data_IF_971464831654
#
_entry.id   IF_971464831654
#
_cell.length_a   1.000
_cell.length_b   1.000
_cell.length_c   1.000
_cell.angle_alpha   90.00
_cell.angle_beta   90.00
_cell.angle_gamma   90.00
#
_symmetry.space_group_name_H-M   'P 1'
#
loop_
_entity.id
_entity.type
_entity.pdbx_description
1 polymer ?
#
# COMPACT_ATOMS: atom_id res chain seq x y z
N UNK A 1 2.41 -6.40 9.18
CA UNK A 1 3.60 -6.94 8.35
C UNK A 1 4.20 -7.85 8.64
N UNK A 2 4.78 -8.98 7.23
CA UNK A 2 4.88 -10.31 7.71
C UNK A 2 6.02 -10.40 6.59
N UNK A 3 7.26 -10.89 6.61
CA UNK A 3 8.31 -11.54 6.70
C UNK A 3 8.53 -12.35 5.68
N UNK A 4 8.14 -13.01 4.69
CA UNK A 4 7.50 -14.55 4.47
C UNK A 4 9.23 -14.84 3.24
N UNK A 5 9.31 -16.08 4.16
CA UNK A 5 10.73 -17.28 3.98
C UNK A 5 10.32 -18.11 3.33
N UNK A 6 10.32 -18.07 1.81
CA UNK A 6 10.36 -19.73 0.90
C UNK A 6 11.18 -20.67 2.06
N UNK A 7 10.51 -21.89 1.74
CA UNK A 7 11.55 -23.33 2.15
C UNK A 7 12.42 -23.61 0.98
N UNK A 8 13.52 -23.87 1.87
CA UNK A 8 14.85 -23.85 1.11
C UNK A 8 15.49 -22.64 1.40
N UNK A 9 14.92 -20.94 1.32
CA UNK A 9 15.39 -20.31 1.56
C UNK A 9 15.90 -19.82 2.91
N UNK A 10 17.27 -18.86 2.94
CA UNK A 10 17.41 -18.80 4.04
C UNK A 10 17.15 -17.46 4.82
N UNK A 11 16.33 -16.45 4.34
CA UNK A 11 15.78 -15.66 4.70
C UNK A 11 16.75 -14.19 4.10
N UNK A 12 17.88 -13.99 4.07
CA UNK A 12 18.20 -12.96 3.64
C UNK A 12 17.72 -12.51 2.14
N UNK A 13 17.51 -11.05 2.33
CA UNK A 13 16.97 -10.36 0.63
C UNK A 13 17.95 -9.64 -0.02
N UNK A 14 17.93 -9.38 -0.91
CA UNK A 14 19.18 -9.33 -2.05
C UNK A 14 19.44 -7.59 -1.72
N UNK A 15 20.70 -7.39 -1.72
CA UNK A 15 21.29 -6.07 -1.08
C UNK A 15 22.80 -6.40 -1.97
N UNK A 16 23.65 -4.85 -1.56
CA UNK A 16 24.96 -4.47 -1.61
C UNK A 16 25.22 -5.56 -0.87
N UNK A 17 27.16 -5.53 -1.17
CA UNK A 17 28.06 -6.14 0.14
C UNK A 17 27.49 -5.35 1.33
N UNK A 18 27.87 -4.74 1.65
CA UNK A 18 27.83 -3.41 2.82
C UNK A 18 26.94 -2.83 3.43
N UNK A 19 25.62 -3.71 2.94
CA UNK A 19 24.30 -4.09 3.29
C UNK A 19 23.89 -5.22 4.26
N UNK A 20 23.28 -4.86 5.87
CA UNK A 20 23.36 -6.20 6.57
C UNK A 20 21.90 -6.59 5.74
N UNK A 21 21.50 -7.85 5.64
CA UNK A 21 20.29 -8.12 4.56
C UNK A 21 19.43 -9.64 5.85
N UNK A 22 20.22 -9.38 6.83
CA UNK A 22 19.27 -10.75 7.35
C UNK A 22 18.55 -10.03 8.10
N UNK A 23 17.64 -11.18 8.10
CA UNK A 23 16.02 -11.47 8.99
C UNK A 23 15.95 -10.47 9.57
N UNK A 24 16.72 -10.10 10.75
CA UNK A 24 16.40 -8.60 11.61
C UNK A 24 16.26 -7.19 11.02
N UNK A 25 17.13 -7.66 10.14
CA UNK A 25 17.50 -6.17 9.15
C UNK A 25 15.83 -5.88 8.34
N UNK A 26 15.41 -7.06 7.82
CA UNK A 26 14.04 -7.05 7.46
C UNK A 26 13.07 -6.56 7.61
N UNK A 27 13.01 -7.11 8.74
CA UNK A 27 11.66 -6.69 9.59
C UNK A 27 11.82 -5.48 10.20
N UNK A 28 12.97 -4.86 10.48
CA UNK A 28 13.64 -3.42 11.14
C UNK A 28 13.30 -2.27 9.87
N UNK A 29 13.79 -2.22 8.92
CA UNK A 29 13.18 -1.78 7.86
C UNK A 29 11.85 -1.60 7.21
N UNK A 30 11.01 -3.21 7.32
CA UNK A 30 9.54 -3.20 7.03
C UNK A 30 8.73 -2.34 8.26
N UNK A 31 9.00 -2.71 9.38
CA UNK A 31 8.36 -1.76 10.67
C UNK A 31 8.38 -0.45 10.33
N UNK A 32 9.66 0.07 10.07
CA UNK A 32 9.55 1.21 10.08
C UNK A 32 9.13 1.93 8.46
N UNK A 33 8.98 1.21 7.50
CA UNK A 33 8.07 1.31 6.37
C UNK A 33 6.73 1.48 6.70
N UNK A 34 6.24 0.86 7.56
CA UNK A 34 4.93 0.31 7.70
C UNK A 34 4.40 1.52 8.74
N UNK A 35 5.37 2.12 9.63
CA UNK A 35 4.87 3.22 10.79
C UNK A 35 5.06 4.62 10.00
N UNK A 36 5.96 4.91 8.50
CA UNK A 36 5.73 5.72 7.57
C UNK A 36 5.05 5.92 6.88
N UNK A 37 4.33 4.80 6.13
CA UNK A 37 2.58 4.87 5.74
C UNK A 37 1.81 5.36 6.72
N UNK A 38 1.60 4.68 7.65
CA UNK A 38 0.25 4.80 8.26
C UNK A 38 0.73 6.42 9.07
N UNK A 39 1.68 7.16 9.11
CA UNK A 39 1.68 8.82 8.86
C UNK A 39 1.55 9.50 7.83
N UNK A 40 1.65 9.27 6.82
CA UNK A 40 1.28 9.44 5.44
C UNK A 40 -0.22 8.76 5.51
N UNK A 41 -0.83 8.38 5.89
CA UNK A 41 -1.82 8.05 5.44
C UNK A 41 -2.39 8.97 6.30
N UNK A 42 -2.25 9.17 7.76
CA UNK A 42 -3.01 9.93 8.79
C UNK A 42 -2.87 11.61 8.09
N UNK A 43 -1.73 12.25 8.19
CA UNK A 43 -1.81 13.05 7.32
C UNK A 43 -2.26 13.85 6.07
N UNK A 44 -2.47 12.56 5.06
CA UNK A 44 -2.86 13.38 3.37
C UNK A 44 -4.88 12.92 3.97
N UNK A 45 -5.16 12.19 4.83
CA UNK A 45 -6.55 12.71 5.29
C UNK A 45 -6.60 13.41 5.99
N UNK A 46 -6.23 14.18 6.90
CA UNK A 46 -6.39 15.34 8.04
C UNK A 46 -6.09 16.61 7.00
N UNK A 47 -4.96 16.56 5.71
CA UNK A 47 -5.22 17.26 4.65
C UNK A 47 -6.63 17.42 3.66
N UNK A 48 -6.75 16.61 3.68
CA UNK A 48 -8.58 16.03 2.40
C UNK A 48 -9.47 16.44 3.29
N UNK A 49 -9.49 17.10 4.75
CA UNK A 49 -10.26 17.69 5.97
C UNK A 49 -11.01 16.79 6.35
N UNK A 50 -10.64 15.49 6.31
CA UNK A 50 -11.51 13.99 6.88
C UNK A 50 -11.24 13.90 7.94
N UNK A 51 -10.06 14.62 9.01
CA UNK A 51 -9.39 14.42 10.26
C UNK A 51 -8.72 13.21 9.87
N UNK A 52 -8.03 13.47 11.24
CA UNK A 52 -6.35 12.84 11.00
C UNK A 52 -7.24 10.94 11.61
N UNK A 53 -6.87 10.31 10.26
CA UNK A 53 -7.80 8.69 10.87
C UNK A 53 -6.55 8.18 10.25
N UNK A 54 -5.90 6.35 10.67
CA UNK A 54 -5.57 6.16 9.96
C UNK A 54 -5.15 4.28 10.75
N UNK A 55 -5.33 3.48 10.01
CA UNK A 55 -5.36 2.08 10.11
C UNK A 55 -4.38 1.54 11.18
N UNK A 56 -4.79 0.62 12.08
CA UNK A 56 -4.12 0.25 13.59
C UNK A 56 -3.07 -1.09 13.00
N UNK A 57 -1.74 -0.81 13.30
CA UNK A 57 -0.49 -1.93 13.48
C UNK A 57 -0.80 -2.65 14.69
N UNK A 58 -0.50 -3.78 14.25
CA UNK A 58 0.22 -5.07 15.29
C UNK A 58 1.87 -4.70 15.91
N UNK A 59 1.39 -4.47 17.41
CA UNK A 59 3.10 -3.77 18.09
C UNK A 59 3.80 -5.23 18.82
N UNK A 60 5.02 -5.00 18.43
CA UNK A 60 5.74 -5.90 19.90
C UNK A 60 5.02 -5.70 21.07
N UNK A 61 4.84 -6.98 21.94
CA UNK A 61 4.41 -6.86 23.21
C UNK A 61 5.51 -6.01 24.14
N UNK A 62 5.16 -4.96 24.61
CA UNK A 62 5.11 -3.94 25.57
C UNK A 62 5.75 -2.88 24.52
N UNK A 63 5.82 -3.03 23.71
CA UNK A 63 6.78 -1.95 22.65
C UNK A 63 5.77 -0.99 21.70
N UNK A 64 5.92 0.06 21.41
CA UNK A 64 5.66 1.30 19.98
C UNK A 64 6.39 0.73 18.76
N UNK A 65 6.93 -0.16 18.78
CA UNK A 65 7.45 -0.31 17.06
C UNK A 65 6.86 -1.79 16.81
N UNK A 66 5.89 -1.26 15.30
CA UNK A 66 5.02 -2.36 14.75
C UNK A 66 5.92 -3.56 14.48
N UNK A 67 5.00 -5.15 15.15
CA UNK A 67 5.72 -6.44 15.15
C UNK A 67 5.93 -6.84 13.55
N UNK A 68 6.77 -6.97 13.20
CA UNK A 68 7.22 -7.72 11.57
C UNK A 68 6.93 -9.07 12.17
N UNK A 69 6.12 -9.79 11.84
CA UNK A 69 6.14 -11.05 11.95
C UNK A 69 6.97 -12.51 10.58
N UNK A 70 8.05 -13.08 11.75
CA UNK A 70 8.59 -14.31 10.21
C UNK A 70 7.91 -15.37 9.54
N UNK A 71 7.11 -14.98 8.69
CA UNK A 71 6.53 -16.27 8.52
C UNK A 71 6.85 -17.57 7.35
N UNK A 72 7.25 -18.72 7.56
CA UNK A 72 7.97 -19.97 7.02
C UNK A 72 6.92 -20.36 6.19
N UNK A 73 6.61 -20.09 4.62
CA UNK A 73 6.10 -20.95 3.97
C UNK A 73 6.51 -22.19 3.49
N UNK A 74 5.27 -23.15 3.36
CA UNK A 74 5.76 -24.67 2.49
C UNK A 74 6.34 -24.26 1.05
N UNK A 75 5.85 -22.96 0.60
CA UNK A 75 6.35 -22.98 -1.05
C UNK A 75 7.69 -22.92 -1.21
N UNK A 76 8.79 -24.06 -1.93
CA UNK A 76 9.67 -23.91 -2.59
C UNK A 76 10.52 -22.58 -3.03
N UNK A 77 11.44 -21.95 -2.74
CA UNK A 77 12.17 -20.92 -3.48
C UNK A 77 12.04 -20.70 -4.84
N UNK A 78 12.88 -22.09 -5.32
CA UNK A 78 12.92 -22.13 -6.69
C UNK A 78 11.67 -22.43 -7.78
N UNK A 79 10.29 -22.76 -6.66
CA UNK A 79 9.25 -22.54 -7.41
C UNK A 79 8.87 -21.47 -7.03
N UNK A 80 8.64 -20.48 -6.43
CA UNK A 80 8.08 -19.20 -6.10
C UNK A 80 9.08 -18.08 -6.90
N UNK A 81 10.31 -18.20 -7.41
CA UNK A 81 11.18 -17.26 -8.26
C UNK A 81 10.52 -17.81 -9.98
N UNK A 82 9.73 -19.26 -10.03
CA UNK A 82 9.28 -18.90 -11.21
C UNK A 82 7.63 -18.58 -11.56
N UNK A 83 7.35 -18.32 -10.36
CA UNK A 83 5.48 -17.91 -9.92
C UNK A 83 5.25 -16.92 -10.34
N UNK A 84 4.51 -16.21 -10.84
CA UNK A 84 4.00 -14.55 -11.34
C UNK A 84 3.24 -13.95 -10.69
N UNK A 85 3.09 -12.71 -10.32
CA UNK A 85 3.06 -11.90 -8.84
C UNK A 85 1.17 -12.18 -8.65
N UNK A 86 0.61 -12.73 -9.13
CA UNK A 86 -0.65 -13.04 -9.01
C UNK A 86 -1.16 -14.52 -8.69
N UNK A 87 -0.12 -15.34 -8.72
CA UNK A 87 0.36 -16.85 -8.46
C UNK A 87 0.58 -16.42 -6.86
N UNK A 88 1.70 -15.91 -6.76
CA UNK A 88 2.40 -15.81 -5.28
C UNK A 88 1.38 -15.32 -4.44
N UNK A 89 0.44 -14.29 -4.59
CA UNK A 89 -0.38 -13.50 -3.80
C UNK A 89 -1.46 -14.28 -3.74
N UNK A 90 -1.92 -15.36 -4.55
CA UNK A 90 -3.13 -16.40 -4.05
C UNK A 90 -2.64 -17.20 -3.40
N UNK A 91 -1.15 -17.45 -3.65
CA UNK A 91 -0.55 -18.99 -2.69
C UNK A 91 -0.35 -18.35 -1.32
N UNK A 92 0.26 -16.95 -1.58
CA UNK A 92 0.53 -16.62 0.19
C UNK A 92 -0.87 -16.01 0.98
N UNK A 93 -1.56 -15.62 0.18
CA UNK A 93 -3.16 -15.17 1.04
C UNK A 93 -3.69 -16.05 1.42
N UNK A 94 -3.81 -17.41 0.37
CA UNK A 94 -4.40 -18.62 1.04
C UNK A 94 -3.21 -19.23 2.21
N UNK A 95 -2.35 -19.20 2.48
CA UNK A 95 -1.53 -20.09 2.91
C UNK A 95 -1.22 -19.20 4.60
N UNK A 96 -1.55 -17.77 4.36
CA UNK A 96 -1.50 -16.69 5.44
C UNK A 96 -2.99 -17.10 6.07
N UNK A 97 -3.92 -16.95 5.58
CA UNK A 97 -5.36 -17.27 6.06
C UNK A 97 -5.80 -18.73 6.49
N UNK A 98 -5.04 -19.88 6.04
CA UNK A 98 -4.85 -21.04 7.20
C UNK A 98 -4.35 -21.26 8.07
N UNK A 99 -3.09 -19.96 8.41
CA UNK A 99 -2.37 -20.47 9.77
C UNK A 99 -2.91 -19.82 10.41
N UNK A 100 -2.22 -20.31 12.20
CA UNK A 100 -2.39 -19.42 13.31
C UNK A 100 -2.76 -18.13 13.16
N UNK A 101 -1.94 -17.50 11.84
CA UNK A 101 -2.20 -16.30 11.90
C UNK A 101 -3.37 -15.22 11.52
N UNK A 102 -4.10 -16.16 10.69
CA UNK A 102 -5.47 -16.25 9.73
C UNK A 102 -6.62 -15.42 10.47
N UNK A 103 -7.18 -14.27 10.26
CA UNK A 103 -8.18 -13.75 11.00
C UNK A 103 -9.11 -12.75 10.33
N UNK A 104 -10.57 -12.57 10.34
CA UNK A 104 -11.17 -11.82 9.44
C UNK A 104 -11.16 -10.43 10.32
N UNK A 105 -10.08 -10.05 10.91
CA UNK A 105 -9.73 -8.73 11.48
C UNK A 105 -8.19 -8.40 11.30
N UNK A 106 -7.64 -9.38 10.75
CA UNK A 106 -6.36 -8.97 10.65
C UNK A 106 -6.14 -8.85 8.70
N UNK A 107 -5.34 -7.48 7.85
CA UNK A 107 -4.94 -7.60 6.92
C UNK A 107 -3.70 -7.83 6.97
N UNK A 108 -2.96 -8.13 5.84
CA UNK A 108 -1.69 -8.43 5.65
C UNK A 108 -0.39 -7.78 4.70
N UNK A 109 0.51 -7.22 4.93
CA UNK A 109 1.46 -6.41 4.42
C UNK A 109 2.41 -7.53 4.35
N UNK A 110 2.42 -8.40 3.29
CA UNK A 110 3.48 -9.11 2.69
C UNK A 110 4.89 -8.97 2.16
N UNK A 111 6.44 -9.42 2.65
CA UNK A 111 7.28 -8.74 1.90
C UNK A 111 8.06 -10.44 1.61
N UNK A 112 8.32 -10.83 0.50
CA UNK A 112 9.41 -12.05 0.22
C UNK A 112 10.39 -12.06 0.15
N UNK A 113 11.23 -12.95 1.13
CA UNK A 113 12.71 -12.72 1.21
C UNK A 113 13.50 -13.17 -0.07
N UNK A 114 12.69 -14.05 -0.69
CA UNK A 114 13.22 -14.53 -2.05
C UNK A 114 13.71 -13.83 -3.27
N UNK A 115 13.09 -12.73 -3.07
CA UNK A 115 12.90 -11.84 -4.70
C UNK A 115 14.03 -11.05 -4.93
N UNK A 116 14.73 -11.49 -6.42
CA UNK A 116 16.05 -11.40 -7.16
C UNK A 116 15.97 -10.94 -8.40
N UNK A 117 16.70 -9.84 -8.36
CA UNK A 117 17.05 -9.44 -9.74
C UNK A 117 18.07 -9.97 -10.65
N UNK A 118 18.19 -10.43 -11.38
CA UNK A 118 18.88 -11.37 -12.36
C UNK A 118 20.26 -10.65 -12.46
N UNK A 119 20.12 -9.47 -12.71
CA UNK A 119 20.90 -8.81 -13.61
C UNK A 119 20.64 -8.71 -15.31
N UNK A 120 21.27 -7.68 -15.44
CA UNK A 120 21.57 -7.53 -16.98
C UNK A 120 22.79 -6.55 -17.44
N UNK A 121 23.35 -7.19 -18.77
CA UNK A 121 24.27 -6.79 -19.14
C UNK A 121 24.22 -5.55 -20.26
N UNK A 122 22.93 -5.37 -20.43
CA UNK A 122 22.28 -3.70 -21.02
C UNK A 122 22.97 -2.99 -20.59
N UNK A 123 23.60 -1.78 -21.74
CA UNK A 123 23.64 -0.63 -21.26
C UNK A 123 22.80 0.31 -21.58
N UNK A 124 21.46 0.06 -21.83
CA UNK A 124 20.42 0.62 -21.98
C UNK A 124 19.46 1.19 -20.81
N UNK A 125 19.00 1.86 -20.63
CA UNK A 125 18.13 2.26 -19.23
C UNK A 125 16.93 1.21 -20.13
N UNK A 126 16.35 0.03 -19.14
CA UNK A 126 15.47 -0.60 -18.72
C UNK A 126 13.89 -0.31 -18.59
N UNK A 127 13.21 -0.52 -19.40
CA UNK A 127 11.31 -0.29 -18.95
C UNK A 127 11.49 -0.84 -17.64
N UNK A 128 10.13 -0.52 -17.06
CA UNK A 128 9.29 -1.19 -15.83
C UNK A 128 9.51 -2.51 -15.63
N UNK A 129 8.70 -2.21 -17.23
CA UNK A 129 8.04 -4.01 -17.83
C UNK A 129 9.31 -5.24 -17.79
N UNK A 130 10.47 -4.77 -18.30
CA UNK A 130 11.82 -4.98 -18.52
C UNK A 130 12.43 -5.35 -17.31
N UNK A 131 12.64 -4.46 -16.23
CA UNK A 131 12.90 -4.45 -14.87
C UNK A 131 12.45 -5.75 -14.03
N UNK A 132 10.95 -5.91 -14.31
CA UNK A 132 10.24 -6.42 -13.66
C UNK A 132 9.99 -8.14 -14.24
N UNK A 133 10.36 -8.26 -15.59
CA UNK A 133 10.67 -9.57 -16.42
C UNK A 133 12.49 -10.37 -15.89
N UNK A 134 12.94 -9.51 -15.25
CA UNK A 134 14.27 -9.53 -14.73
C UNK A 134 14.57 -10.20 -13.18
N UNK A 135 13.57 -9.73 -12.48
CA UNK A 135 13.00 -10.15 -11.57
C UNK A 135 12.14 -11.54 -10.86
N UNK A 136 12.66 -12.15 -10.53
CA UNK A 136 12.26 -13.47 -9.92
C UNK A 136 11.11 -13.09 -8.03
N UNK A 137 10.36 -13.31 -8.28
CA UNK A 137 9.44 -14.02 -7.36
C UNK A 137 9.50 -12.46 -7.38
N UNK A 138 9.07 -11.74 -8.24
CA UNK A 138 7.98 -10.42 -8.34
C UNK A 138 6.87 -10.56 -7.82
N UNK A 139 6.67 -9.36 -7.07
CA UNK A 139 5.50 -9.00 -6.18
C UNK A 139 5.11 -7.30 -6.16
N UNK A 140 4.22 -7.15 -6.73
CA UNK A 140 3.43 -5.81 -5.91
C UNK A 140 2.28 -5.58 -6.31
N UNK A 141 1.18 -6.16 -5.67
CA UNK A 141 -0.11 -6.48 -5.61
C UNK A 141 -0.49 -6.48 -4.77
N UNK A 142 -1.98 -5.15 -4.31
CA UNK A 142 -2.78 -5.36 -3.40
C UNK A 142 -4.09 -6.07 -3.76
N UNK A 143 -5.13 -6.37 -2.40
CA UNK A 143 -6.46 -6.53 -2.60
C UNK A 143 -7.07 -7.70 -1.21
N UNK A 144 -7.86 -7.19 -1.53
CA UNK A 144 -8.49 -8.20 -0.39
C UNK A 144 -8.02 -8.28 1.16
N UNK A 145 -7.98 -9.04 1.83
CA UNK A 145 -6.68 -9.51 3.13
C UNK A 145 -4.93 -9.17 2.78
N UNK A 146 -4.53 -8.82 1.98
CA UNK A 146 -2.87 -8.60 1.31
C UNK A 146 -2.63 -7.85 0.47
N UNK A 147 -1.56 -6.99 0.56
CA UNK A 147 -0.80 -6.51 0.09
C UNK A 147 0.70 -7.23 -0.28
N UNK A 148 1.08 -7.69 -0.96
CA UNK A 148 2.13 -8.48 -1.40
C UNK A 148 3.74 -7.62 -2.15
N UNK A 149 4.54 -7.37 -1.76
CA UNK A 149 5.84 -7.38 -2.09
C UNK A 149 7.30 -8.04 -2.24
N UNK A 150 7.96 -7.80 -3.40
CA UNK A 150 9.04 -8.38 -3.55
C UNK A 150 10.02 -7.49 -2.58
N UNK A 151 11.20 -8.00 -2.37
CA UNK A 151 11.97 -7.32 -1.18
C UNK A 151 13.56 -6.70 -2.16
N UNK A 152 13.68 -7.05 -3.59
CA UNK A 152 14.42 -6.27 -4.69
C UNK A 152 14.93 -5.48 -4.14
N UNK A 153 14.01 -4.22 -3.73
CA UNK A 153 14.63 -3.13 -3.55
C UNK A 153 14.57 -2.48 -1.58
N UNK A 154 14.45 -3.75 -0.87
CA UNK A 154 14.20 -3.41 0.28
C UNK A 154 15.50 -3.16 1.46
N UNK A 155 17.05 -2.46 0.24
CA UNK A 155 17.99 -2.83 0.57
C UNK A 155 18.22 -0.44 1.03
N UNK A 156 17.57 -0.09 -0.23
CA UNK A 156 16.54 1.36 0.08
C UNK A 156 16.45 1.71 1.15
N UNK A 157 15.57 0.86 1.93
CA UNK A 157 14.60 1.36 3.28
C UNK A 157 15.47 1.39 4.50
N UNK A 158 15.05 2.15 5.28
CA UNK A 158 16.18 2.82 6.38
C UNK A 158 15.93 1.59 7.21
N UNK A 159 16.62 1.39 8.16
CA UNK A 159 16.50 0.68 9.41
C UNK A 159 16.61 1.34 10.50
N UNK A 160 16.69 1.84 10.60
CA UNK A 160 16.07 3.11 12.13
C UNK A 160 15.50 4.53 11.61
N UNK A 161 14.85 5.43 12.66
CA UNK A 161 14.52 6.51 12.28
C UNK A 161 15.17 7.52 12.04
N UNK A 162 16.38 7.58 12.63
CA UNK A 162 17.24 8.93 11.74
C UNK A 162 18.05 8.46 10.58
N UNK A 163 17.51 7.47 9.90
CA UNK A 163 18.34 7.27 8.98
C UNK A 163 17.13 7.50 7.82
N UNK A 164 15.78 7.80 8.09
CA UNK A 164 14.84 7.87 7.21
C UNK A 164 15.21 9.37 6.50
N UNK A 165 15.56 10.50 6.97
CA UNK A 165 16.30 11.67 6.59
C UNK A 165 17.13 11.37 4.92
N UNK A 166 18.12 10.80 5.93
CA UNK A 166 19.13 10.26 4.74
C UNK A 166 18.95 9.46 3.75
N UNK A 167 17.88 8.42 3.98
CA UNK A 167 17.93 7.32 3.16
C UNK A 167 16.79 8.26 1.80
N UNK A 168 15.83 9.18 2.02
CA UNK A 168 15.12 9.98 0.98
C UNK A 168 16.49 11.00 0.25
N UNK A 169 17.24 11.51 0.55
CA UNK A 169 17.83 12.21 0.26
C UNK A 169 19.30 11.97 -0.27
N UNK A 170 19.37 10.70 -0.43
CA UNK A 170 19.82 9.85 -0.80
C UNK A 170 20.67 9.51 -3.22
N UNK A 171 20.99 10.45 -3.46
CA UNK A 171 21.19 10.81 -4.95
C UNK A 171 22.23 9.77 -5.19
N UNK A 172 22.76 8.56 -4.70
CA UNK A 172 23.57 8.00 -5.09
C UNK A 172 22.94 7.04 -6.35
N UNK A 173 23.52 6.59 -7.25
CA UNK A 173 22.93 6.26 -8.74
C UNK A 173 22.32 4.45 -8.00
N UNK A 174 21.33 3.85 -8.53
CA UNK A 174 20.77 2.66 -8.07
C UNK A 174 22.09 1.83 -9.52
N UNK A 175 23.01 0.87 -9.04
CA UNK A 175 23.58 -0.10 -9.88
C UNK A 175 22.37 -1.06 -10.67
N UNK A 176 22.00 -0.38 -11.75
CA UNK A 176 21.04 -1.17 -12.49
C UNK A 176 21.29 -2.49 -13.29
N UNK A 177 22.77 -2.46 -13.61
CA UNK A 177 23.24 -4.06 -13.51
C UNK A 177 23.52 -4.91 -12.69
N UNK A 178 22.73 -4.80 -11.70
CA UNK A 178 23.19 -6.23 -10.30
C UNK A 178 22.03 -5.83 -9.35
N UNK A 179 21.23 -4.73 -9.42
CA UNK A 179 19.84 -4.35 -8.25
C UNK A 179 19.29 -3.59 -9.19
N UNK A 180 17.57 -4.24 -8.93
CA UNK A 180 16.42 -3.53 -9.31
C UNK A 180 16.08 -2.20 -9.35
N UNK A 181 15.98 -1.48 -10.02
CA UNK A 181 16.00 0.00 -10.45
C UNK A 181 14.15 0.28 -10.09
N UNK A 182 13.95 0.73 -9.27
CA UNK A 182 12.64 0.89 -9.03
C UNK A 182 12.04 2.20 -8.77
N UNK A 183 12.79 3.07 -9.13
CA UNK A 183 12.79 4.21 -8.66
C UNK A 183 11.69 5.58 -9.59
N UNK A 184 11.12 5.20 -10.30
CA UNK A 184 10.31 5.93 -11.35
C UNK A 184 10.79 6.20 -12.22
N UNK A 185 12.09 6.00 -12.81
CA UNK A 185 13.28 6.26 -13.83
C UNK A 185 13.66 7.52 -13.18
N UNK A 186 13.82 7.38 -11.86
CA UNK A 186 14.65 9.17 -11.55
C UNK A 186 15.95 8.22 -11.00
N UNK A 187 16.43 6.93 -10.79
CA UNK A 187 18.15 6.37 -10.89
C UNK A 187 18.66 6.58 -9.90
N UNK A 188 18.15 7.17 -8.86
CA UNK A 188 18.84 7.35 -7.17
C UNK A 188 18.05 6.10 -6.21
N UNK A 189 19.09 5.99 -5.03
CA UNK A 189 18.78 4.75 -4.06
C UNK A 189 17.56 5.82 -3.14
N UNK A 190 17.66 6.84 -3.10
CA UNK A 190 16.45 8.27 -2.31
C UNK A 190 14.83 7.62 -2.88
N UNK A 191 14.79 8.03 -4.54
CA UNK A 191 13.77 7.77 -5.29
C UNK A 191 13.19 6.49 -5.25
N UNK A 192 14.20 5.14 -5.32
CA UNK A 192 14.18 4.17 -5.56
C UNK A 192 13.07 3.77 -3.93
N UNK A 193 14.09 4.63 -2.67
CA UNK A 193 13.05 4.00 -1.98
C UNK A 193 11.47 4.91 -1.50
N UNK A 194 11.59 5.99 -2.11
CA UNK A 194 10.41 6.63 -2.37
C UNK A 194 9.55 5.88 -2.87
N UNK A 195 9.47 5.35 -4.33
CA UNK A 195 8.46 4.68 -5.14
C UNK A 195 8.01 3.89 -4.14
N UNK A 196 9.22 2.89 -4.14
CA UNK A 196 8.88 1.60 -3.43
C UNK A 196 7.87 1.31 -2.59
N UNK A 197 8.67 2.58 -1.14
CA UNK A 197 7.31 3.17 -0.39
C UNK A 197 6.23 3.80 -0.60
N UNK A 198 5.71 4.18 -1.66
CA UNK A 198 4.40 4.38 -2.10
C UNK A 198 4.04 3.61 -2.98
N UNK A 199 4.66 2.41 -3.46
CA UNK A 199 3.90 1.66 -4.24
C UNK A 199 3.31 0.77 -2.75
N UNK A 200 4.15 0.46 -1.64
CA UNK A 200 3.09 -0.51 -0.74
C UNK A 200 2.01 0.32 -0.30
N UNK A 201 2.25 1.79 -0.49
CA UNK A 201 0.72 3.04 0.37
C UNK A 201 -0.33 2.08 -0.93
N UNK A 202 -0.43 2.22 -2.04
CA UNK A 202 -1.29 2.14 -3.24
C UNK A 202 -1.30 0.86 -3.06
N UNK A 203 -0.80 -0.07 -2.97
CA UNK A 203 -1.26 -1.40 -2.77
C UNK A 203 -2.03 -1.71 -1.52
N UNK A 204 -1.54 -1.17 -0.75
CA UNK A 204 -2.16 -1.08 0.77
C UNK A 204 -3.65 -0.81 0.72
N UNK A 205 -3.59 0.37 -0.11
CA UNK A 205 -5.09 1.18 0.05
C UNK A 205 -6.37 0.34 -0.73
N UNK A 206 -5.44 -0.69 -2.03
CA UNK A 206 -6.53 -1.69 -2.48
C UNK A 206 -7.13 -2.67 -1.72
N UNK A 207 -6.41 -2.93 -0.37
CA UNK A 207 -6.80 -4.00 0.69
C UNK A 207 -7.85 -2.88 1.51
N UNK A 208 -8.19 -1.77 1.41
CA UNK A 208 -9.18 -0.96 1.89
C UNK A 208 -9.77 -0.51 1.09
N UNK A 209 -9.72 -1.41 0.14
CA UNK A 209 -11.31 -1.56 -0.97
C UNK A 209 -11.32 -0.37 -1.86
N UNK A 210 -10.33 0.63 -2.12
CA UNK A 210 -9.96 1.90 -2.79
C UNK A 210 -9.87 1.33 -4.29
N UNK A 211 -10.32 1.98 -5.19
CA UNK A 211 -10.16 1.74 -6.52
C UNK A 211 -9.22 2.85 -7.32
N UNK A 212 -8.39 2.47 -8.50
CA UNK A 212 -7.42 3.52 -9.43
C UNK A 212 -8.30 4.78 -9.40
N UNK A 213 -7.53 5.94 -9.19
CA UNK A 213 -8.00 7.18 -9.72
C UNK A 213 -7.08 7.57 -10.68
N UNK A 214 -7.28 8.42 -11.34
CA UNK A 214 -6.21 9.21 -12.06
C UNK A 214 -5.13 10.06 -11.87
N UNK A 215 -5.60 10.58 -10.53
CA UNK A 215 -4.20 11.19 -10.00
C UNK A 215 -4.50 11.00 -8.24
N UNK A 216 -3.51 11.68 -7.78
CA UNK A 216 -3.09 11.12 -6.23
C UNK A 216 -2.59 9.79 -5.60
N UNK A 217 -2.54 9.49 -4.67
CA UNK A 217 -2.19 7.57 -4.00
C UNK A 217 -2.68 6.80 -4.72
N UNK A 218 -3.95 6.66 -4.97
CA UNK A 218 -4.61 5.48 -6.01
C UNK A 218 -4.27 5.66 -7.49
N UNK A 219 -3.24 6.84 -8.19
CA UNK A 219 -3.30 7.01 -9.70
C UNK A 219 -0.90 6.89 -8.85
N UNK A 220 -0.38 7.80 -9.87
CA UNK A 220 1.16 7.33 -9.81
C UNK A 220 1.32 8.61 -8.66
N UNK A 221 0.73 9.47 -7.90
CA UNK A 221 1.03 10.48 -7.31
C UNK A 221 1.97 10.24 -5.92
N UNK A 222 1.68 8.49 -5.61
CA UNK A 222 2.55 7.34 -4.49
C UNK A 222 4.36 7.60 -4.68
N UNK A 223 4.85 7.83 -6.46
CA UNK A 223 6.37 7.78 -6.40
C UNK A 223 7.04 8.77 -5.82
N UNK A 224 6.37 10.02 -5.29
CA UNK A 224 6.87 11.72 -4.53
C UNK A 224 6.79 11.40 -3.49
N UNK A 225 6.54 9.86 -2.45
CA UNK A 225 6.11 9.79 -0.88
C UNK A 225 6.95 10.45 -0.07
N UNK A 226 8.51 10.90 -0.55
CA UNK A 226 9.63 11.58 -0.10
C UNK A 226 8.64 13.27 0.41
N UNK A 227 8.42 13.92 -0.53
CA UNK A 227 7.71 15.05 -0.25
C UNK A 227 6.83 15.25 1.13
N UNK A 228 6.23 14.42 1.45
CA UNK A 228 5.63 14.29 2.57
C UNK A 228 6.54 14.69 3.73
N UNK A 229 7.89 13.90 3.83
CA UNK A 229 8.62 13.46 5.27
C UNK A 229 9.76 14.66 5.25
N UNK A 230 10.15 15.64 3.65
CA UNK A 230 11.18 16.30 3.80
C UNK A 230 10.52 17.74 3.67
N UNK A 231 11.00 18.81 4.64
CA UNK A 231 10.42 19.98 4.92
C UNK A 231 11.63 20.54 4.54
N UNK A 232 12.26 21.51 3.34
CA UNK A 232 12.50 22.36 3.03
C UNK A 232 12.17 23.13 2.09
N UNK A 233 13.35 24.25 1.18
CA UNK A 233 12.76 25.17 0.41
C UNK A 233 12.66 24.22 -1.05
N UNK A 234 11.82 23.79 -1.23
CA UNK A 234 11.47 23.08 -3.03
C UNK A 234 12.58 23.86 -4.13
N UNK A 235 12.83 25.24 -4.12
CA UNK A 235 14.13 26.21 -4.70
C UNK A 235 15.54 25.62 -4.45
N UNK A 236 16.02 24.79 -3.58
CA UNK A 236 17.21 24.05 -2.71
C UNK A 236 16.98 23.03 -3.97
N UNK A 237 16.33 22.28 -4.01
CA UNK A 237 16.14 20.60 -4.74
C UNK A 237 16.47 21.50 -6.36
N UNK A 238 15.46 21.94 -6.95
CA UNK A 238 15.44 21.65 -8.77
C UNK A 238 16.78 22.73 -9.05
N UNK A 239 17.49 23.18 -8.20
CA UNK A 239 18.94 24.03 -8.78
C UNK A 239 19.80 23.05 -9.28
N UNK A 240 19.92 21.84 -8.62
CA UNK A 240 20.89 20.60 -8.73
C UNK A 240 20.74 20.20 -10.34
N UNK A 241 19.67 20.00 -11.07
CA UNK A 241 19.00 19.54 -12.06
C UNK A 241 19.63 20.40 -13.24
N UNK A 242 20.00 21.82 -13.31
CA UNK A 242 20.15 22.26 -14.05
C UNK A 242 21.88 22.55 -14.35
N UNK A 243 22.74 21.38 -14.14
CA UNK A 243 24.34 22.01 -14.39
C UNK A 243 24.80 21.06 -14.93
N UNK A 244 23.81 19.99 -15.84
CA UNK A 244 25.00 19.75 -16.84
C UNK A 244 24.62 20.30 -18.36
N UNK A 245 25.09 21.21 -18.49
CA UNK A 245 25.61 21.28 -19.79
C UNK A 245 26.90 21.71 -19.78
N UNK A 246 27.59 21.35 -20.33
CA UNK A 246 29.01 21.48 -21.16
C UNK A 246 29.83 22.37 -20.94
N UNK A 247 31.08 22.16 -20.12
CA UNK A 247 32.44 22.61 -20.95
C UNK A 247 33.64 21.90 -20.16
N UNK A 248 34.68 20.88 -20.37
CA UNK A 248 35.66 20.42 -19.59
C UNK A 248 36.65 21.22 -19.10
N UNK A 249 36.53 21.60 -17.76
CA UNK A 249 37.41 22.17 -16.89
C UNK A 249 36.96 20.91 -15.26
N UNK A 250 38.33 20.51 -14.58
CA UNK A 250 38.25 19.79 -13.57
C UNK A 250 37.23 21.13 -12.42
N UNK A 251 36.46 21.06 -12.19
CA UNK A 251 36.01 21.56 -11.28
C UNK A 251 36.58 20.74 -9.64
N UNK A 252 36.88 21.98 -9.02
CA UNK A 252 37.83 21.24 -7.51
C UNK A 252 36.35 21.09 -6.29
N UNK A 253 36.32 20.09 -5.79
CA UNK A 253 35.59 19.94 -5.18
C UNK A 253 35.21 20.87 -3.74
N UNK A 254 34.58 21.91 -3.61
CA UNK A 254 34.25 22.27 -2.50
C UNK A 254 33.49 21.28 -1.81
N UNK A 255 33.73 20.86 -0.68
CA UNK A 255 32.82 20.25 0.47
C UNK A 255 31.47 21.09 1.00
N UNK A 256 30.69 21.29 0.43
CA UNK A 256 29.67 21.89 1.00
C UNK A 256 29.25 21.09 2.85
N UNK A 257 29.45 21.68 3.67
CA UNK A 257 28.97 21.16 5.11
C UNK A 257 27.80 21.36 5.28
N UNK A 258 27.12 20.36 4.73
CA UNK A 258 25.05 20.19 4.99
C UNK A 258 25.05 20.61 7.15
N UNK A 259 25.73 21.78 7.48
CA UNK A 259 24.90 22.35 8.33
C UNK A 259 23.80 23.20 8.59
N UNK A 260 22.71 22.64 8.04
CA UNK A 260 21.78 24.18 8.81
C UNK A 260 20.27 23.03 8.26
N UNK A 261 19.55 22.58 9.82
CA UNK A 261 18.11 23.02 9.77
C UNK A 261 17.50 21.94 8.61
N UNK A 262 17.43 20.69 8.40
CA UNK A 262 16.93 19.60 7.75
C UNK A 262 15.60 19.60 8.92
N UNK A 263 14.79 19.70 9.54
CA UNK A 263 13.45 19.16 10.17
C UNK A 263 13.06 18.44 9.28
N UNK A 264 12.78 16.93 10.18
CA UNK A 264 11.96 15.63 9.62
C UNK A 264 10.87 15.99 10.75
N UNK A 265 9.94 16.21 10.18
CA UNK A 265 8.29 16.21 11.47
C UNK A 265 7.75 14.95 10.94
N UNK A 266 7.70 13.59 12.04
CA UNK A 266 7.30 12.21 11.69
C UNK A 266 6.02 12.80 13.02
N UNK A 267 4.98 13.46 12.56
CA UNK A 267 3.94 13.42 13.29
C UNK A 267 3.67 11.95 13.19
N UNK A 268 4.02 10.73 14.34
CA UNK A 268 3.24 9.21 14.38
C UNK A 268 2.01 9.80 15.16
N UNK A 269 1.00 9.33 14.75
CA UNK A 269 -0.86 9.72 15.37
C UNK A 269 -0.03 9.33 16.84
N UNK A 270 -0.01 9.69 17.67
CA UNK A 270 -0.59 8.59 19.22
C UNK A 270 -2.23 8.64 19.26
N UNK A 271 -2.30 6.91 19.58
CA UNK A 271 -4.10 6.59 19.63
C UNK A 271 -4.31 7.47 21.07
N UNK A 272 -5.22 8.00 20.82
CA UNK A 272 -5.93 8.87 21.89
C UNK A 272 -6.06 7.63 22.92
N UNK A 273 -5.74 8.15 23.99
CA UNK A 273 -5.73 7.08 25.49
C UNK A 273 -7.24 7.42 25.67
N UNK A 274 -8.29 6.98 25.59
CA UNK A 274 -9.91 6.67 26.46
C UNK A 274 -9.44 5.94 27.71
N UNK A 275 -9.49 6.56 28.75
CA UNK A 275 -9.27 6.31 30.08
C UNK A 275 -10.62 5.62 30.20
N UNK A 276 -10.81 4.22 30.58
CA UNK A 276 -12.30 3.92 30.81
C UNK A 276 -11.73 3.67 32.44
N UNK A 277 -12.78 3.26 33.19
CA UNK A 277 -12.50 3.24 34.46
C UNK A 277 -12.43 1.46 34.64
N UNK A 278 -11.83 1.35 35.50
CA UNK A 278 -10.89 -0.39 36.01
C UNK A 278 -12.20 -0.77 36.53
N UNK A 279 -13.16 -2.26 35.75
CA UNK A 279 -13.58 -2.93 37.05
C UNK A 279 -13.07 -4.58 37.30
N UNK A 280 -12.37 -4.57 38.64
CA UNK A 280 -12.13 -5.79 38.95
C UNK A 280 -13.26 -6.86 38.59
N UNK A 281 -12.99 -7.93 37.64
CA UNK A 281 -13.75 -8.96 38.08
C UNK A 281 -13.07 -9.91 38.16
N UNK A 282 -13.46 -11.18 38.79
CA UNK A 282 -12.88 -12.57 39.93
C UNK A 282 -12.92 -13.33 38.43
N UNK A 283 -11.38 -14.38 38.39
CA UNK A 283 -11.71 -15.93 37.92
C UNK A 283 -12.69 -16.68 38.05
N UNK A 284 -13.20 -16.86 37.06
CA UNK A 284 -13.70 -18.17 36.86
C UNK A 284 -13.29 -19.21 35.93
N UNK A 285 -13.35 -20.31 36.69
CA UNK A 285 -12.51 -21.75 36.42
C UNK A 285 -13.69 -22.06 34.83
N UNK A 286 -12.98 -21.96 33.44
CA UNK A 286 -13.74 -22.91 32.75
C UNK A 286 -12.81 -24.45 32.58
N UNK A 287 -13.83 -25.12 32.60
CA UNK A 287 -13.94 -27.05 32.21
C UNK A 287 -13.21 -27.16 30.79
N UNK A 288 -12.31 -28.08 30.50
CA UNK A 288 -11.94 -28.55 28.99
C UNK A 288 -12.99 -29.37 28.29
N UNK A 289 -13.51 -28.32 27.24
CA UNK A 289 -14.09 -28.87 26.36
C UNK A 289 -13.28 -30.47 25.35
N UNK A 290 -13.54 -31.87 25.28
CA UNK A 290 -12.95 -32.39 24.39
C UNK A 290 -12.86 -31.89 22.78
N UNK A 291 -12.13 -32.82 22.09
CA UNK A 291 -11.78 -32.34 20.90
C UNK A 291 -12.72 -33.11 19.92
N UNK A 292 -13.79 -33.65 20.27
CA UNK A 292 -14.46 -34.27 19.16
C UNK A 292 -15.68 -33.68 18.16
N UNK A 293 -15.61 -32.20 18.47
CA UNK A 293 -17.12 -31.61 17.68
C UNK A 293 -16.91 -30.83 16.61
N UNK A 294 -15.65 -30.66 16.55
CA UNK A 294 -15.11 -29.95 15.24
C UNK A 294 -14.91 -30.42 13.59
N UNK A 295 -15.66 -31.14 13.62
CA UNK A 295 -16.00 -31.87 12.23
C UNK A 295 -17.22 -31.83 12.37
N UNK A 296 -17.69 -30.47 11.55
CA UNK A 296 -18.89 -29.92 10.43
C UNK A 296 -19.49 -29.27 10.69
N UNK A 297 -18.69 -27.88 9.80
CA UNK A 297 -19.27 -26.87 9.71
C UNK A 297 -17.74 -26.04 8.59
N UNK A 298 -18.26 -26.05 7.27
CA UNK A 298 -17.46 -25.67 5.97
C UNK A 298 -17.48 -24.10 6.22
N UNK A 299 -16.67 -23.06 6.73
CA UNK A 299 -17.17 -21.48 6.60
C UNK A 299 -17.14 -21.56 4.85
N UNK A 300 -18.40 -21.03 4.45
CA UNK A 300 -18.18 -20.43 3.25
C UNK A 300 -17.26 -19.52 2.74
N UNK A 301 -15.93 -20.74 2.28
CA UNK A 301 -15.04 -19.63 1.60
C UNK A 301 -16.05 -18.49 0.36
N UNK A 302 -15.70 -17.15 0.97
CA UNK A 302 -16.82 -16.15 0.02
C UNK A 302 -14.90 -16.07 -0.30
N UNK A 303 -15.78 -16.18 -1.91
CA UNK A 303 -14.34 -16.51 -2.90
C UNK A 303 -13.18 -15.65 -3.02
N UNK A 304 -12.29 -15.85 -3.12
CA UNK A 304 -11.26 -14.62 -2.64
C UNK A 304 -11.16 -13.70 -4.21
N UNK A 305 -12.08 -13.38 -4.36
CA UNK A 305 -12.15 -12.53 -6.00
C UNK A 305 -10.89 -12.16 -6.35
N UNK A 306 -10.37 -12.60 -7.10
CA UNK A 306 -9.35 -12.50 -8.15
C UNK A 306 -8.94 -10.76 -7.84
N UNK A 307 -7.43 -10.24 -7.57
CA UNK A 307 -7.30 -9.04 -8.31
C UNK A 307 -7.92 -8.47 -9.38
N UNK A 308 -8.54 -7.67 -9.71
CA UNK A 308 -8.79 -7.52 -10.90
C UNK A 308 -8.18 -6.43 -11.70
N UNK A 309 -6.52 -6.32 -11.30
CA UNK A 309 -5.63 -6.00 -12.13
C UNK A 309 -4.60 -6.11 -11.47
N UNK A 310 -4.02 -6.68 -12.81
CA UNK A 310 -2.71 -6.93 -14.00
C UNK A 310 -2.15 -5.23 -14.29
N UNK A 311 -1.54 -5.09 -13.35
CA UNK A 311 -0.56 -3.79 -13.77
C UNK A 311 0.18 -4.29 -15.00
N UNK A 312 -0.45 -4.29 -16.38
CA UNK A 312 -0.18 -4.13 -17.56
C UNK A 312 -0.21 -2.74 -17.41
N UNK A 313 1.26 -2.03 -17.41
CA UNK A 313 1.39 -0.77 -17.62
C UNK A 313 1.16 -1.13 -19.46
N UNK A 314 -0.23 -0.48 -19.89
CA UNK A 314 -0.10 -0.62 -21.45
C UNK A 314 0.22 0.29 -21.50
N UNK A 315 1.68 0.79 -22.39
CA UNK A 315 2.36 1.33 -23.02
C UNK A 315 1.23 1.62 -23.99
N UNK A 316 0.63 3.09 -23.94
CA UNK A 316 0.16 3.97 -25.02
C UNK A 316 1.28 3.83 -25.75
N UNK A 317 1.27 3.41 -26.92
CA UNK A 317 2.21 3.39 -28.12
C UNK A 317 2.18 4.83 -28.54
N UNK A 318 3.04 5.87 -27.79
CA UNK A 318 3.15 7.57 -28.12
C UNK A 318 3.99 7.09 -29.07
N UNK A 319 4.23 6.85 -30.65
CA UNK A 319 4.74 7.75 -31.65
C UNK A 319 5.76 8.57 -31.54
N UNK A 320 6.66 8.24 -31.33
CA UNK A 320 7.95 9.32 -31.74
C UNK A 320 7.68 10.46 -31.67
N UNK A 321 7.95 11.59 -30.51
CA UNK A 321 8.01 13.03 -30.57
C UNK A 321 8.91 12.97 -29.18
N UNK A 322 9.86 14.15 -29.76
CA UNK A 322 10.82 14.26 -28.45
C UNK A 322 10.12 14.74 -27.40
N UNK A 323 10.06 14.24 -26.22
CA UNK A 323 9.64 14.58 -24.60
C UNK A 323 10.21 15.72 -24.43
N UNK A 324 9.71 17.01 -24.87
CA UNK A 324 10.09 18.33 -24.02
C UNK A 324 9.52 17.95 -22.25
N UNK A 325 10.71 18.04 -21.39
CA UNK A 325 10.74 17.96 -20.18
C UNK A 325 9.75 19.59 -19.88
N UNK A 326 8.40 18.90 -19.71
CA UNK A 326 7.59 20.17 -19.31
C UNK A 326 7.51 20.10 -17.91
N UNK A 327 8.10 21.10 -16.83
CA UNK A 327 7.83 20.80 -15.47
C UNK A 327 6.92 21.03 -15.14
N UNK A 328 5.87 20.00 -14.25
CA UNK A 328 4.97 20.01 -12.91
C UNK A 328 4.25 20.95 -13.28
N UNK A 329 2.83 20.30 -14.19
CA UNK A 329 2.02 20.91 -13.47
C UNK A 329 1.37 19.80 -12.53
N UNK A 330 0.93 20.10 -11.67
CA UNK A 330 0.31 19.70 -10.42
C UNK A 330 -0.68 18.27 -10.07
N UNK A 331 0.16 17.27 -11.14
CA UNK A 331 -0.28 15.80 -11.05
C UNK A 331 0.29 14.97 -9.82
N UNK A 332 1.84 15.41 -9.76
CA UNK A 332 2.86 14.41 -9.12
C UNK A 332 2.76 14.98 -7.39
N UNK A 333 1.74 15.25 -7.13
CA UNK A 333 1.42 15.41 -5.58
C UNK A 333 0.46 14.03 -4.46
N UNK A 334 1.40 13.72 -4.13
CA UNK A 334 0.98 12.63 -2.88
C UNK A 334 -0.12 13.58 -1.88
N UNK A 335 -1.60 12.80 -2.17
CA UNK A 335 -2.83 13.01 -1.81
C UNK A 335 -3.95 12.08 -1.74
N UNK A 336 -4.86 12.32 -1.00
CA UNK A 336 -5.98 10.72 -0.95
C UNK A 336 -6.73 12.03 -2.43
N UNK A 337 -7.24 11.31 -3.58
CA UNK A 337 -8.61 12.48 -3.92
C UNK A 337 -9.99 11.89 -3.45
N UNK A 338 -10.80 13.12 -3.30
CA UNK A 338 -11.64 13.20 -2.85
C UNK A 338 -12.35 11.80 -2.46
N UNK A 339 -12.79 11.14 -3.31
CA UNK A 339 -13.66 10.02 -3.07
C UNK A 339 -12.63 8.70 -2.23
N UNK A 340 -11.58 8.83 -2.47
CA UNK A 340 -10.64 8.12 -1.28
C UNK A 340 -10.56 8.64 -0.16
N UNK A 341 -10.35 10.01 0.41
CA UNK A 341 -10.62 10.55 1.69
C UNK A 341 -11.72 9.77 2.15
N UNK A 342 -12.84 10.33 1.09
CA UNK A 342 -14.47 10.14 1.87
C UNK A 342 -14.02 8.51 2.06
N UNK A 343 -14.04 7.63 1.26
CA UNK A 343 -14.04 6.30 1.43
C UNK A 343 -13.26 5.68 2.72
N UNK A 344 -12.24 6.54 3.04
CA UNK A 344 -11.24 5.74 3.89
C UNK A 344 -11.99 6.16 5.50
N UNK A 345 -12.80 7.77 5.36
CA UNK A 345 -12.78 8.18 6.74
C UNK A 345 -13.93 7.45 7.26
N UNK A 346 -14.69 6.89 6.41
CA UNK A 346 -15.95 5.69 6.91
C UNK A 346 -15.59 4.62 6.92
N UNK A 347 -14.54 3.86 6.65
CA UNK A 347 -13.94 2.37 6.41
C UNK A 347 -13.42 1.83 7.28
N UNK A 348 -14.41 0.60 7.88
CA UNK A 348 -14.47 0.17 9.03
C UNK A 348 -12.77 -0.27 9.82
N UNK A 349 -11.87 -0.04 8.77
CA UNK A 349 -10.20 -0.03 9.58
C UNK A 349 -9.79 1.04 9.99
N UNK A 350 -10.56 2.35 9.73
CA UNK A 350 -10.05 3.80 10.07
C UNK A 350 -10.74 4.30 11.11
N UNK A 351 -11.69 3.30 12.05
CA UNK A 351 -12.95 3.75 12.78
C UNK A 351 -13.11 2.78 13.92
N UNK A 352 -12.61 3.02 14.82
CA UNK A 352 -12.59 1.54 16.26
C UNK A 352 -13.96 1.50 17.03
N UNK A 353 -14.90 2.59 16.54
CA UNK A 353 -16.10 3.00 17.27
C UNK A 353 -16.96 2.03 16.81
N UNK A 354 -16.86 1.10 15.54
CA UNK A 354 -17.98 0.32 15.26
C UNK A 354 -17.88 -0.94 15.19
N UNK A 355 -16.86 -1.50 15.94
CA UNK A 355 -16.86 -2.55 16.69
C UNK A 355 -17.74 -2.91 17.57
N UNK A 356 -18.00 -2.18 18.53
CA UNK A 356 -18.84 -2.15 19.95
C UNK A 356 -20.95 -1.89 19.58
N UNK A 357 -21.07 -1.03 18.57
CA UNK A 357 -22.53 -1.20 17.83
C UNK A 357 -22.60 -2.30 17.09
N UNK A 358 -22.31 -3.11 16.21
CA UNK A 358 -22.46 -3.98 15.38
C UNK A 358 -23.19 -5.30 15.89
N UNK A 359 -23.48 -5.41 17.21
CA UNK A 359 -24.14 -6.60 17.41
C UNK A 359 -25.77 -6.38 17.31
N UNK A 360 -26.36 -5.47 17.53
CA UNK A 360 -27.98 -5.28 18.13
C UNK A 360 -28.82 -4.75 17.20
N UNK A 361 -28.14 -4.73 15.52
CA UNK A 361 -29.46 -4.13 14.79
C UNK A 361 -29.29 -5.38 13.28
N UNK A 362 -30.15 -5.36 13.03
CA UNK A 362 -30.32 -6.08 11.20
C UNK A 362 -29.60 -4.97 10.34
N UNK A 363 -28.71 -4.89 10.06
CA UNK A 363 -27.99 -4.19 8.79
C UNK A 363 -28.33 -4.67 7.45
N UNK A 364 -28.44 -4.14 6.35
CA UNK A 364 -28.41 -4.40 5.20
C UNK A 364 -27.65 -3.26 4.36
N UNK A 365 -27.01 -3.47 3.14
CA UNK A 365 -26.64 -2.47 2.56
C UNK A 365 -26.63 -3.61 1.36
N UNK A 366 -27.86 -3.32 0.26
CA UNK A 366 -27.58 -4.07 -0.99
C UNK A 366 -28.19 -2.96 -2.22
N UNK A 367 -27.91 -3.81 -3.53
CA UNK A 367 -28.01 -3.05 -4.55
C UNK A 367 -29.12 -4.08 -5.57
N UNK A 368 -30.73 -3.28 -5.63
CA UNK A 368 -31.69 -3.81 -6.49
C UNK A 368 -30.92 -3.49 -8.08
N UNK A 369 -30.78 -4.26 -8.86
CA UNK A 369 -30.10 -4.09 -10.28
C UNK A 369 -31.35 -3.61 -11.27
N UNK A 370 -32.44 -4.43 -11.04
CA UNK A 370 -33.39 -3.88 -11.61
C UNK A 370 -34.03 -2.38 -11.66
N UNK A 371 -34.09 -2.05 -10.58
CA UNK A 371 -34.71 -0.29 -9.74
C UNK A 371 -32.93 0.45 -10.30
N UNK A 372 -31.83 -0.43 -10.38
CA UNK A 372 -30.82 0.63 -10.01
C UNK A 372 -30.93 1.51 -8.66
N UNK A 373 -31.00 0.77 -7.55
CA UNK A 373 -31.20 1.19 -6.58
C UNK A 373 -30.28 0.68 -5.42
N UNK A 374 -29.69 1.42 -4.74
CA UNK A 374 -28.42 1.16 -3.51
C UNK A 374 -29.68 1.72 -2.07
N UNK A 375 -29.78 0.69 -1.07
CA UNK A 375 -30.47 0.89 -0.22
C UNK A 375 -29.36 0.55 0.90
N UNK A 376 -29.17 0.89 1.91
CA UNK A 376 -28.81 0.84 3.30
C UNK A 376 -29.77 1.67 4.35
N UNK A 377 -29.32 0.32 5.40
CA UNK A 377 -30.50 1.02 6.78
C UNK A 377 -29.29 1.60 7.37
N UNK A 378 -28.15 1.69 7.68
CA UNK A 378 -27.42 2.69 7.96
C UNK A 378 -27.15 3.65 7.42
N UNK A 379 -27.76 3.72 6.51
CA UNK A 379 -27.02 5.22 5.29
C UNK A 379 -26.01 5.27 4.18
N UNK A 380 -25.88 5.69 3.18
CA UNK A 380 -24.95 5.99 2.35
C UNK A 380 -24.27 6.70 2.90
N UNK A 381 -22.66 6.55 2.16
CA UNK A 381 -21.98 7.52 2.47
C UNK A 381 -21.16 7.95 1.19
N UNK A 382 -20.85 6.56 0.71
CA UNK A 382 -20.09 6.44 -0.90
C UNK A 382 -20.56 5.83 -2.11
N UNK A 383 -20.70 6.46 -2.89
CA UNK A 383 -20.83 5.05 -4.19
C UNK A 383 -19.98 5.41 -5.21
N UNK A 384 -19.04 4.43 -5.84
CA UNK A 384 -18.29 4.54 -6.86
C UNK A 384 -18.95 3.79 -7.90
N UNK A 385 -18.46 3.95 -9.18
CA UNK A 385 -18.82 3.57 -10.57
C UNK A 385 -17.42 3.07 -11.12
N UNK A 386 -16.99 2.47 -11.31
CA UNK A 386 -15.99 1.43 -11.21
C UNK A 386 -15.86 0.53 -12.82
N UNK A 387 -14.63 0.69 -13.35
CA UNK A 387 -14.22 0.04 -14.95
C UNK A 387 -13.34 -1.35 -14.10
N UNK A 388 -14.60 -2.58 -14.36
CA UNK A 388 -13.95 -3.73 -13.96
C UNK A 388 -12.63 -4.18 -14.17
N UNK A 389 -12.63 -4.11 -15.35
CA UNK A 389 -11.12 -4.47 -16.17
C UNK A 389 -10.33 -4.10 -15.63
N UNK A 390 -9.97 -2.81 -15.34
CA UNK A 390 -8.72 -2.12 -14.03
C UNK A 390 -8.76 -1.71 -12.97
N UNK A 391 -10.31 -1.22 -12.68
CA UNK A 391 -10.73 -1.01 -11.36
C UNK A 391 -10.78 0.58 -11.12
N UNK A 392 -10.80 1.76 -12.15
CA UNK A 392 -10.45 2.68 -12.45
C UNK A 392 -12.02 3.46 -12.32
N UNK A 393 -11.99 4.28 -11.27
CA UNK A 393 -13.08 5.07 -10.99
C UNK A 393 -13.28 5.87 -11.56
N UNK A 394 -14.52 5.57 -12.58
CA UNK A 394 -15.13 6.47 -13.39
C UNK A 394 -16.21 7.71 -12.84
N UNK A 395 -16.78 7.37 -12.17
CA UNK A 395 -17.33 8.53 -11.30
C UNK A 395 -17.70 8.30 -9.55
N UNK A 396 -18.00 9.03 -9.00
CA UNK A 396 -18.39 9.39 -7.65
C UNK A 396 -19.15 9.75 -7.04
N UNK A 397 -20.33 9.31 -6.03
CA UNK A 397 -21.37 10.37 -5.26
C UNK A 397 -21.35 10.59 -3.91
N UNK A 398 -20.90 11.07 -3.45
CA UNK A 398 -20.97 11.26 -1.90
C UNK A 398 -21.86 11.73 -1.28
N UNK A 399 -21.87 11.27 0.16
CA UNK A 399 -23.27 11.50 0.98
C UNK A 399 -22.32 12.33 2.48
N UNK A 400 -22.07 13.09 2.37
CA UNK A 400 -20.81 13.46 3.92
C UNK A 400 -22.03 14.19 4.88
N UNK A 401 -23.37 14.55 4.41
CA UNK A 401 -24.35 15.05 5.46
C UNK A 401 -24.64 14.56 6.67
N UNK A 402 -24.49 15.08 8.10
CA UNK A 402 -24.82 14.67 9.75
C UNK A 402 -26.52 13.55 9.28
N UNK A 403 -26.79 13.52 8.45
CA UNK A 403 -27.96 12.30 7.92
C UNK A 403 -28.56 11.65 6.59
N UNK A 404 -27.55 10.41 6.78
CA UNK A 404 -26.79 9.56 5.35
C UNK A 404 -27.56 9.23 4.85
N UNK A 405 -27.99 9.57 3.25
CA UNK A 405 -29.23 9.10 2.48
C UNK A 405 -29.33 7.36 2.34
N UNK A 406 -30.66 7.05 2.86
CA UNK A 406 -30.72 5.90 2.55
C UNK A 406 -30.95 4.93 1.52
N UNK A 407 -31.34 5.60 0.32
CA UNK A 407 -31.47 4.92 -0.80
C UNK A 407 -30.72 5.93 -1.88
N UNK A 408 -29.95 5.52 -2.87
CA UNK A 408 -29.93 6.23 -3.84
C UNK A 408 -30.16 5.41 -5.52
N UNK A 409 -30.47 6.25 -6.24
CA UNK A 409 -30.89 5.67 -7.74
C UNK A 409 -29.31 5.92 -8.28
N UNK A 410 -28.71 4.52 -8.93
CA UNK A 410 -27.44 5.11 -9.62
C UNK A 410 -27.88 5.95 -10.91
N UNK A 411 -27.28 6.84 -11.64
CA UNK A 411 -27.65 7.43 -12.43
C UNK A 411 -27.19 6.32 -13.73
N UNK A 412 -28.00 6.54 -14.97
CA UNK A 412 -27.76 5.57 -16.15
C UNK A 412 -27.23 6.35 -17.11
N UNK A 413 -26.13 7.06 -17.13
CA UNK A 413 -25.20 7.95 -17.24
C UNK A 413 -24.04 7.47 -18.22
N UNK A 414 -23.88 6.02 -18.04
CA UNK A 414 -23.01 4.99 -18.48
C UNK A 414 -23.83 4.35 -19.80
N UNK A 415 -23.70 4.94 -20.86
CA UNK A 415 -24.27 4.16 -22.04
C UNK A 415 -23.16 3.00 -22.23
N UNK A 416 -23.65 1.60 -21.87
CA UNK A 416 -22.86 0.15 -21.89
C UNK A 416 -22.26 -0.32 -22.77
N UNK A 417 -22.30 0.19 -24.19
CA UNK A 417 -21.69 -0.64 -25.55
C UNK A 417 -20.57 -1.27 -25.49
N UNK A 418 -19.73 -1.71 -24.18
CA UNK A 418 -18.60 -2.56 -24.59
C UNK A 418 -18.14 -2.61 -22.68
N UNK A 419 -18.24 -2.05 -21.60
CA UNK A 419 -17.52 -2.43 -20.58
C UNK A 419 -18.44 -2.64 -19.44
N UNK A 420 -17.81 -3.80 -18.61
CA UNK A 420 -18.65 -4.29 -17.48
C UNK A 420 -18.52 -2.90 -16.56
N UNK A 421 -18.99 -2.85 -15.74
CA UNK A 421 -18.89 -1.86 -14.39
C UNK A 421 -19.25 -2.41 -13.17
N UNK A 422 -18.34 -2.09 -11.79
CA UNK A 422 -18.62 -2.62 -10.87
C UNK A 422 -19.00 -1.48 -9.87
N UNK A 423 -19.95 -2.04 -9.45
CA UNK A 423 -20.65 -0.73 -8.62
C UNK A 423 -20.05 -0.94 -7.16
N UNK A 424 -19.80 0.08 -6.46
CA UNK A 424 -18.81 -0.28 -4.85
C UNK A 424 -19.60 0.88 -4.06
N UNK A 425 -20.07 0.58 -3.16
CA UNK A 425 -20.63 1.32 -2.12
C UNK A 425 -20.12 1.34 -0.35
N UNK A 426 -19.96 2.40 0.05
CA UNK A 426 -19.71 1.95 1.45
C UNK A 426 -20.92 2.79 2.46
N UNK A 427 -21.07 2.15 3.26
CA UNK A 427 -21.93 3.18 4.45
C UNK A 427 -21.57 3.64 5.73
N UNK A 428 -22.63 4.07 6.73
CA UNK A 428 -22.14 4.78 7.47
C UNK A 428 -21.51 3.82 8.52
N UNK A 429 -21.63 2.69 8.45
CA UNK A 429 -21.10 1.71 9.45
C UNK A 429 -19.52 1.30 9.31
N UNK A 430 -18.64 1.16 7.99
CA UNK A 430 -17.94 0.99 6.93
C UNK A 430 -18.39 -0.32 6.35
N UNK A 431 -19.96 -0.79 6.24
CA UNK A 431 -20.04 -2.00 5.33
C UNK A 431 -19.60 -1.32 3.97
N UNK A 432 -19.09 -2.81 2.80
CA UNK A 432 -18.39 -2.29 1.80
C UNK A 432 -19.72 -2.94 1.05
N UNK A 433 -20.33 -2.49 -0.33
CA UNK A 433 -20.90 -3.73 -1.24
C UNK A 433 -20.10 -3.72 -2.25
N UNK A 434 -19.56 -4.49 -3.31
CA UNK A 434 -19.19 -4.39 -4.55
C UNK A 434 -20.30 -5.78 -5.42
N UNK A 435 -20.76 -4.40 -6.10
CA UNK A 435 -21.36 -5.72 -7.48
C UNK A 435 -21.10 -5.13 -9.11
N UNK A 436 -20.88 -5.90 -10.00
CA UNK A 436 -20.09 -6.45 -11.01
C UNK A 436 -21.67 -6.59 -11.51
#
# INVERSE_FOLDING_TARGET
PVYIICQGHDGSFQSPHDVDNSIDSACARISIGAKLIQSVVAEKLYEGGVGRKTFQLEHEVNSRKPECIVFRSNLNVNKARKMKQGELWTHFGRELMLSDLGSNDRKFLGFISCTRFKGTDEDKPLTHDEVVSYTEAYAALGGGGLALFGTACLYTWPMTIEEIPMKFLDVAPVNCRRFMDDSGYRGSLGACFATTLGSVLHELGHTFDLGHTKDGIMGRGFDNVDRVFLVGDRRSFARKDNMNNYNGKPVQHSTVSLQRNISVTINVAEPLRILGPRSKTTLGNFAAVSKSDIIRRSPNVTAITRPSSVYSATANKLSGSKRNLNRGNGNDSVYWTRNCAVFLSYHRWFNDEYGRERQAITRYLKFDKNKMMIISTAGIRIVEVRDDSNGMVLDSYEFTNLLPEKRFLVPFTFSPKTKVLTIVVEDDLGNVLKQT
#
